data_IF_255841532228
#
_entry.id   IF_255841532228
#
_cell.length_a   1.000
_cell.length_b   1.000
_cell.length_c   1.000
_cell.angle_alpha   90.00
_cell.angle_beta   90.00
_cell.angle_gamma   90.00
#
_symmetry.space_group_name_H-M   'P 1'
#
loop_
_entity.id
_entity.type
_entity.pdbx_description
1 polymer ?
#
# COMPACT_ATOMS: atom_id res chain seq x y z
N UNK A 1 25.26 -15.88 18.48
CA UNK A 1 23.94 -16.59 17.17
C UNK A 1 23.94 -17.70 16.55
N UNK A 2 23.25 -18.57 17.07
CA UNK A 2 23.14 -19.83 17.00
C UNK A 2 22.80 -19.74 15.24
N UNK A 3 23.31 -20.83 14.06
CA UNK A 3 22.82 -20.66 12.94
C UNK A 3 21.39 -21.00 12.95
N UNK A 4 20.62 -20.16 12.72
CA UNK A 4 19.07 -20.41 12.08
C UNK A 4 17.98 -19.91 13.17
N UNK A 5 18.05 -19.29 13.87
CA UNK A 5 17.34 -19.15 15.00
C UNK A 5 17.31 -17.20 15.10
N UNK A 6 16.31 -16.60 15.11
CA UNK A 6 16.95 -15.15 15.10
C UNK A 6 15.58 -14.49 16.16
N UNK A 7 16.71 -13.95 17.26
CA UNK A 7 16.05 -13.14 18.17
C UNK A 7 16.06 -11.37 18.31
N UNK A 8 14.71 -11.21 19.09
CA UNK A 8 14.80 -9.68 19.07
C UNK A 8 13.77 -9.12 20.14
N UNK A 9 15.01 -7.88 20.58
CA UNK A 9 14.57 -7.14 21.99
C UNK A 9 14.24 -5.98 21.88
N UNK A 10 13.05 -5.71 22.27
CA UNK A 10 12.62 -3.88 21.65
C UNK A 10 12.24 -3.36 23.09
N UNK A 11 12.87 -2.60 23.39
CA UNK A 11 12.38 -1.88 24.90
C UNK A 11 11.36 -0.80 24.41
N UNK A 12 9.95 -0.88 25.73
CA UNK A 12 9.05 0.12 25.50
C UNK A 12 9.02 0.80 26.38
N UNK A 13 10.30 1.25 27.40
CA UNK A 13 10.53 1.93 28.37
C UNK A 13 9.63 1.19 29.82
N UNK A 14 9.96 1.62 31.13
CA UNK A 14 9.38 1.33 32.03
C UNK A 14 9.86 -0.02 32.36
N UNK A 15 10.66 -0.42 31.99
CA UNK A 15 11.10 -1.73 32.28
C UNK A 15 11.11 -2.95 30.89
N UNK A 16 9.86 -2.34 30.24
CA UNK A 16 9.09 -3.59 29.29
C UNK A 16 10.26 -3.78 28.31
N UNK A 17 9.55 -4.92 27.97
CA UNK A 17 10.14 -5.73 26.90
C UNK A 17 9.81 -6.00 26.05
N UNK A 18 9.26 -6.10 24.60
CA UNK A 18 9.05 -7.57 23.90
C UNK A 18 9.91 -7.61 23.33
N UNK A 19 9.48 -9.54 23.51
CA UNK A 19 10.82 -10.27 22.84
C UNK A 19 9.92 -11.37 21.51
N UNK A 20 10.94 -11.28 20.47
CA UNK A 20 10.09 -12.31 19.89
C UNK A 20 10.97 -13.19 19.44
N UNK A 21 10.87 -14.18 19.10
CA UNK A 21 11.91 -15.40 18.46
C UNK A 21 11.56 -15.98 17.46
N UNK A 22 12.46 -16.52 16.35
CA UNK A 22 12.23 -17.12 14.99
C UNK A 22 12.95 -18.07 15.15
N UNK A 23 12.91 -19.31 15.27
CA UNK A 23 13.35 -20.83 15.66
C UNK A 23 12.51 -21.37 13.91
N UNK A 24 13.26 -21.98 13.57
CA UNK A 24 12.74 -22.70 12.31
C UNK A 24 12.64 -24.08 12.18
N UNK A 25 13.47 -24.51 13.87
CA UNK A 25 13.49 -26.00 14.02
C UNK A 25 12.33 -26.46 14.75
N UNK A 26 11.92 -25.55 15.57
CA UNK A 26 10.73 -25.47 16.66
C UNK A 26 9.57 -25.77 16.17
N UNK A 27 8.98 -26.82 16.63
CA UNK A 27 7.42 -26.78 16.14
C UNK A 27 6.40 -26.20 16.54
N UNK A 28 5.20 -25.76 15.64
CA UNK A 28 3.93 -24.84 15.89
C UNK A 28 3.67 -25.56 16.66
N UNK A 29 2.97 -24.73 17.70
CA UNK A 29 2.19 -25.11 19.04
C UNK A 29 0.79 -24.32 19.35
N UNK A 30 -0.26 -23.81 19.31
CA UNK A 30 -1.21 -23.28 19.29
C UNK A 30 -1.88 -23.08 20.74
N UNK A 31 -1.10 -24.03 21.81
CA UNK A 31 -1.20 -23.54 23.47
C UNK A 31 -0.27 -22.18 23.35
N UNK A 32 -0.68 -22.01 25.39
CA UNK A 32 0.08 -20.92 25.53
C UNK A 32 1.54 -21.02 25.52
N UNK A 33 3.05 -20.03 25.59
CA UNK A 33 4.15 -19.83 25.89
C UNK A 33 4.33 -19.79 26.91
N UNK A 34 4.84 -20.78 27.51
CA UNK A 34 5.66 -20.53 28.78
C UNK A 34 6.75 -19.92 28.50
N UNK A 35 7.39 -19.05 29.99
CA UNK A 35 7.89 -18.49 30.13
C UNK A 35 9.34 -18.63 29.93
N UNK A 36 9.50 -20.25 30.79
CA UNK A 36 11.05 -21.24 29.83
C UNK A 36 11.15 -21.08 29.31
N UNK A 37 10.48 -21.34 28.24
CA UNK A 37 10.45 -21.36 26.65
C UNK A 37 11.12 -20.25 26.23
N UNK A 38 10.59 -18.97 26.50
CA UNK A 38 11.42 -18.08 26.01
C UNK A 38 13.00 -17.67 26.34
N UNK A 39 13.08 -18.19 27.30
CA UNK A 39 14.06 -18.60 28.53
C UNK A 39 15.47 -19.07 27.81
N UNK A 40 14.97 -20.65 27.46
CA UNK A 40 15.33 -21.33 26.19
C UNK A 40 16.07 -20.72 25.16
N UNK A 41 15.28 -20.36 24.62
CA UNK A 41 15.38 -19.50 23.28
C UNK A 41 16.22 -18.62 23.05
N UNK A 42 15.98 -17.75 23.91
CA UNK A 42 17.40 -16.26 24.53
C UNK A 42 18.39 -16.59 24.95
N UNK A 43 18.61 -17.86 25.53
CA UNK A 43 20.18 -18.87 25.99
C UNK A 43 20.55 -19.48 24.68
N UNK A 44 19.73 -19.91 24.10
CA UNK A 44 19.93 -20.79 22.71
C UNK A 44 20.71 -19.66 21.67
N UNK A 45 20.06 -18.38 21.67
CA UNK A 45 20.25 -17.37 20.32
C UNK A 45 21.10 -16.70 21.04
N UNK A 46 21.63 -15.90 21.94
CA UNK A 46 21.92 -14.74 22.55
C UNK A 46 23.21 -15.34 23.39
N UNK A 47 23.14 -16.68 24.26
CA UNK A 47 24.04 -17.20 25.13
C UNK A 47 23.76 -16.28 26.32
N UNK A 48 22.37 -15.19 26.91
CA UNK A 48 22.06 -14.58 27.82
C UNK A 48 21.51 -15.42 28.76
N UNK A 49 21.64 -15.59 30.13
CA UNK A 49 20.55 -15.69 30.97
C UNK A 49 19.81 -14.08 31.22
N UNK A 50 18.76 -13.92 30.88
CA UNK A 50 17.98 -12.53 31.14
C UNK A 50 17.78 -12.46 33.05
N UNK A 51 17.58 -13.75 33.55
CA UNK A 51 16.84 -13.91 34.74
C UNK A 51 15.04 -13.64 35.03
N UNK A 52 14.57 -13.88 35.82
CA UNK A 52 13.25 -14.11 35.82
C UNK A 52 12.59 -12.77 35.98
N UNK A 53 11.92 -12.78 34.82
CA UNK A 53 10.60 -11.90 34.55
C UNK A 53 9.08 -12.20 34.17
N UNK A 54 8.63 -11.10 34.57
CA UNK A 54 7.14 -11.17 34.64
C UNK A 54 6.41 -11.04 32.85
N UNK A 55 6.06 -11.99 32.47
CA UNK A 55 5.71 -11.82 31.15
C UNK A 55 3.84 -11.92 31.25
N UNK A 56 3.76 -10.05 30.49
CA UNK A 56 2.24 -9.78 30.51
C UNK A 56 1.68 -10.08 29.58
N UNK A 57 2.19 -10.84 28.25
CA UNK A 57 1.29 -11.45 27.11
C UNK A 57 2.07 -12.58 26.64
N UNK A 58 1.71 -13.49 26.22
CA UNK A 58 2.78 -14.94 25.41
C UNK A 58 1.88 -15.40 24.35
N UNK A 59 2.42 -15.28 22.96
CA UNK A 59 1.83 -16.49 22.18
C UNK A 59 2.78 -16.75 21.15
N UNK A 60 2.41 -18.09 20.65
CA UNK A 60 3.28 -18.77 18.92
C UNK A 60 2.37 -17.84 18.03
N UNK A 61 3.13 -17.73 17.50
CA UNK A 61 2.79 -17.19 15.78
C UNK A 61 3.43 -17.89 14.42
N UNK A 62 2.60 -18.57 13.38
CA UNK A 62 3.06 -19.25 12.55
C UNK A 62 3.49 -17.89 11.33
N UNK A 63 4.71 -18.52 10.83
CA UNK A 63 4.82 -17.62 9.81
C UNK A 63 4.30 -18.39 8.17
N UNK A 64 2.84 -18.17 7.99
CA UNK A 64 2.31 -18.48 6.58
C UNK A 64 2.62 -17.70 5.35
N UNK A 65 2.55 -17.80 4.27
CA UNK A 65 3.03 -17.43 3.09
C UNK A 65 1.84 -17.67 2.04
N UNK A 66 0.65 -17.07 2.49
CA UNK A 66 -0.48 -17.37 1.80
C UNK A 66 -1.61 -15.89 1.21
N UNK A 67 -2.31 -16.30 0.10
CA UNK A 67 -3.19 -15.35 -0.25
C UNK A 67 -4.63 -16.03 -0.68
N UNK A 68 -5.45 -15.49 -0.54
CA UNK A 68 -7.13 -15.97 -1.49
C UNK A 68 -6.39 -15.98 -2.74
N UNK A 69 -7.08 -16.59 -3.41
CA UNK A 69 -6.96 -16.80 -5.17
C UNK A 69 -7.79 -15.49 -5.64
N UNK A 70 -8.77 -15.17 -5.71
CA UNK A 70 -9.33 -13.82 -5.70
C UNK A 70 -9.88 -12.89 -4.31
N UNK A 71 -9.85 -11.56 -4.69
CA UNK A 71 -10.18 -11.11 -3.38
C UNK A 71 -11.51 -10.12 -3.54
N UNK A 72 -12.09 -11.02 -4.90
CA UNK A 72 -14.08 -10.78 -5.14
C UNK A 72 -14.50 -11.92 -5.23
N UNK A 73 -15.59 -12.22 -5.22
CA UNK A 73 -16.42 -12.90 -5.26
C UNK A 73 -18.00 -12.82 -5.30
N UNK A 74 -18.67 -11.87 -6.83
CA UNK A 74 -19.44 -11.33 -6.80
C UNK A 74 -19.70 -10.34 -5.94
N UNK A 75 -20.32 -10.45 -4.54
CA UNK A 75 -20.81 -9.29 -3.64
C UNK A 75 -19.76 -9.52 -2.36
N UNK A 76 -19.16 -10.32 -2.49
CA UNK A 76 -18.06 -10.87 -1.01
C UNK A 76 -16.83 -10.65 -1.50
N UNK A 77 -16.37 -9.91 -1.01
CA UNK A 77 -15.02 -9.39 -0.75
C UNK A 77 -13.78 -9.50 0.41
N UNK A 78 -13.01 -9.60 0.03
CA UNK A 78 -11.96 -9.75 1.10
C UNK A 78 -10.66 -9.02 1.20
N UNK A 79 -10.10 -8.02 2.27
CA UNK A 79 -9.27 -7.43 2.58
C UNK A 79 -8.42 -7.47 3.65
N UNK A 80 -7.08 -7.06 4.06
CA UNK A 80 -6.36 -7.22 4.85
C UNK A 80 -5.95 -8.71 5.62
N UNK A 81 -5.95 -9.09 6.29
CA UNK A 81 -5.52 -10.56 6.81
C UNK A 81 -6.29 -11.84 6.25
N UNK A 82 -7.70 -11.45 6.10
CA UNK A 82 -8.20 -12.51 5.22
C UNK A 82 -8.14 -12.43 3.80
N UNK A 83 -7.94 -11.62 3.38
CA UNK A 83 -6.86 -11.84 1.89
C UNK A 83 -5.35 -12.35 1.58
N UNK A 84 -4.66 -11.68 2.84
CA UNK A 84 -3.61 -12.49 2.37
C UNK A 84 -2.79 -12.46 4.23
N UNK A 85 -1.66 -13.53 4.29
CA UNK A 85 -0.92 -13.67 5.51
C UNK A 85 0.77 -13.92 4.74
N UNK A 86 1.07 -13.14 5.55
CA UNK A 86 2.93 -13.14 5.08
C UNK A 86 3.71 -13.25 6.13
N UNK A 87 4.70 -13.00 6.44
CA UNK A 87 6.30 -13.04 7.21
C UNK A 87 5.86 -11.39 7.93
N UNK A 88 6.15 -11.53 9.35
CA UNK A 88 5.60 -10.40 9.85
C UNK A 88 7.43 -9.22 9.89
N UNK A 89 8.10 -10.27 9.15
CA UNK A 89 9.53 -9.33 8.55
C UNK A 89 8.72 -7.51 8.29
N UNK A 90 9.46 -7.07 8.56
CA UNK A 90 9.05 -5.52 8.23
C UNK A 90 7.64 -4.65 8.72
N UNK A 91 6.68 -5.43 9.70
CA UNK A 91 5.76 -5.27 10.07
C UNK A 91 5.04 -4.73 8.75
N UNK A 92 4.90 -5.26 7.82
CA UNK A 92 3.60 -5.09 6.28
C UNK A 92 2.16 -5.19 6.20
N UNK A 93 2.14 -6.35 7.67
CA UNK A 93 0.12 -7.22 7.18
C UNK A 93 -0.65 -6.00 7.33
N UNK A 94 -0.70 -4.73 8.34
CA UNK A 94 -1.33 -3.98 8.89
C UNK A 94 -1.16 -2.82 8.32
N UNK A 95 -0.40 -2.19 7.97
CA UNK A 95 -0.14 -1.65 6.63
C UNK A 95 -0.76 -1.65 5.05
N UNK A 96 -0.62 -3.10 4.97
CA UNK A 96 -1.27 -3.50 3.85
C UNK A 96 -2.75 -3.47 3.40
N UNK A 97 -2.86 -4.44 4.59
CA UNK A 97 -4.90 -4.34 5.32
C UNK A 97 -5.06 -3.16 4.51
N UNK A 98 -4.95 -1.72 5.55
CA UNK A 98 -4.86 -0.19 5.48
C UNK A 98 -5.25 0.10 4.02
N UNK A 99 -4.18 -0.44 3.35
CA UNK A 99 -4.54 0.20 2.34
C UNK A 99 -5.21 -0.34 1.39
N UNK A 100 -5.51 -1.25 1.84
CA UNK A 100 -6.61 -2.65 0.79
C UNK A 100 -8.03 -1.76 1.24
N UNK A 101 -8.09 -1.31 2.32
CA UNK A 101 -9.45 -0.91 2.52
C UNK A 101 -9.34 0.42 2.18
N UNK A 102 -8.44 1.18 2.00
CA UNK A 102 -8.08 2.45 1.48
C UNK A 102 -8.71 2.46 0.00
N UNK A 103 -8.09 1.62 -0.95
CA UNK A 103 -8.28 0.94 -2.38
C UNK A 103 -9.52 0.74 -2.76
N UNK A 104 -10.42 -0.08 -1.59
CA UNK A 104 -11.48 -0.49 -1.60
C UNK A 104 -12.98 0.45 -1.28
N UNK A 105 -12.25 1.20 0.19
CA UNK A 105 -13.68 1.78 0.48
C UNK A 105 -14.47 2.55 -0.53
N UNK A 106 -13.60 3.34 -1.63
CA UNK A 106 -14.27 4.51 -2.56
C UNK A 106 -14.86 4.14 -3.42
N UNK A 107 -14.02 2.81 -3.72
CA UNK A 107 -14.72 2.42 -5.21
C UNK A 107 -16.17 1.45 -4.60
N UNK A 108 -16.27 0.87 -3.47
CA UNK A 108 -17.30 0.03 -3.33
C UNK A 108 -18.41 1.64 -2.95
N UNK A 109 -18.09 2.58 -2.22
CA UNK A 109 -18.90 3.38 -2.24
C UNK A 109 -19.47 4.19 -3.72
N UNK A 110 -18.87 4.20 -4.22
CA UNK A 110 -19.41 4.75 -5.92
C UNK A 110 -20.11 3.56 -6.31
N UNK A 111 -19.86 2.36 -6.83
CA UNK A 111 -20.98 1.15 -7.01
C UNK A 111 -21.95 1.22 -6.05
N UNK A 112 -22.53 0.72 -4.40
CA UNK A 112 -23.49 1.26 -3.95
C UNK A 112 -23.99 2.23 -3.96
N UNK A 113 -23.37 3.26 -3.98
CA UNK A 113 -24.56 4.56 -4.76
C UNK A 113 -24.65 4.64 -6.01
N UNK A 114 -24.64 3.96 -7.00
CA UNK A 114 -24.90 3.70 -8.46
C UNK A 114 -24.05 4.79 -9.17
N UNK A 115 -23.10 5.12 -8.73
CA UNK A 115 -22.30 6.29 -9.38
C UNK A 115 -21.30 5.61 -10.12
N UNK A 116 -20.80 4.56 -9.81
CA UNK A 116 -20.21 3.44 -11.19
C UNK A 116 -20.68 1.84 -11.22
N UNK A 117 -20.17 1.46 -12.04
CA UNK A 117 -20.24 -0.29 -12.65
C UNK A 117 -19.58 -0.91 -11.82
N UNK A 118 -20.05 -1.92 -11.23
CA UNK A 118 -19.39 -3.16 -10.87
C UNK A 118 -18.14 -3.75 -11.14
N UNK A 119 -17.79 -3.30 -12.48
CA UNK A 119 -16.32 -3.49 -12.90
C UNK A 119 -15.10 -2.83 -12.44
N UNK A 120 -15.84 -1.51 -11.67
CA UNK A 120 -14.80 -0.69 -10.65
C UNK A 120 -14.32 -1.51 -9.87
N UNK A 121 -14.93 -2.46 -9.18
CA UNK A 121 -14.53 -3.49 -7.99
C UNK A 121 -13.45 -4.67 -8.97
N UNK A 122 -13.46 -5.29 -9.79
CA UNK A 122 -12.73 -5.45 -10.02
C UNK A 122 -11.49 -5.23 -10.53
N UNK A 123 -11.09 -3.85 -10.61
CA UNK A 123 -9.87 -3.27 -10.38
C UNK A 123 -9.44 -3.13 -9.01
N UNK A 124 -10.18 -3.30 -7.67
CA UNK A 124 -9.46 -3.80 -6.48
C UNK A 124 -9.06 -5.09 -6.68
N UNK A 125 -9.37 -5.95 -7.29
CA UNK A 125 -9.00 -7.20 -6.96
C UNK A 125 -7.80 -7.29 -7.50
N UNK A 126 -7.37 -6.60 -8.87
CA UNK A 126 -6.37 -6.57 -9.81
C UNK A 126 -4.99 -6.19 -9.26
N UNK A 127 -5.41 -4.29 -8.64
CA UNK A 127 -4.66 -3.71 -8.01
C UNK A 127 -4.02 -4.00 -6.70
N UNK A 128 -4.61 -4.84 -5.99
CA UNK A 128 -4.59 -5.68 -4.24
C UNK A 128 -3.64 -6.56 -4.64
N UNK A 129 -4.23 -7.80 -5.33
CA UNK A 129 -3.23 -8.84 -6.15
C UNK A 129 -1.80 -9.19 -5.98
N UNK A 130 -1.65 -8.02 -7.30
CA UNK A 130 -0.08 -7.56 -7.69
C UNK A 130 0.79 -6.89 -6.22
N UNK A 131 0.08 -6.48 -5.58
CA UNK A 131 0.96 -5.65 -4.45
C UNK A 131 1.20 -6.78 -3.43
N UNK A 132 0.04 -7.32 -3.02
CA UNK A 132 -0.04 -8.79 -2.26
C UNK A 132 0.71 -9.66 -2.41
N UNK A 133 0.75 -9.98 -3.92
CA UNK A 133 2.25 -11.00 -4.02
C UNK A 133 3.88 -10.31 -4.26
N UNK A 134 3.92 -9.29 -4.72
CA UNK A 134 5.42 -8.29 -4.60
C UNK A 134 5.54 -8.30 -2.84
N UNK A 135 4.61 -8.33 -2.41
CA UNK A 135 5.06 -8.46 -0.16
C UNK A 135 5.36 -9.99 0.17
N UNK A 136 4.51 -10.76 -0.13
CA UNK A 136 4.70 -11.99 0.28
C UNK A 136 6.12 -12.33 0.04
N UNK A 137 6.81 -12.28 -1.40
CA UNK A 137 7.48 -12.97 -1.90
C UNK A 137 8.51 -12.01 -1.28
N UNK A 138 8.62 -10.42 -0.91
CA UNK A 138 9.42 -9.23 -0.04
C UNK A 138 9.89 -10.24 1.01
N UNK A 139 8.89 -10.03 1.59
CA UNK A 139 9.27 -10.93 3.54
C UNK A 139 9.38 -12.22 3.22
N UNK A 140 8.99 -12.73 2.79
CA UNK A 140 9.38 -14.13 2.49
C UNK A 140 11.27 -14.77 2.43
N UNK A 141 11.58 -13.58 1.24
CA UNK A 141 13.01 -13.55 0.94
C UNK A 141 13.69 -12.47 2.24
N UNK A 142 12.95 -11.71 2.80
CA UNK A 142 13.57 -10.97 3.50
C UNK A 142 13.99 -12.51 5.21
N UNK A 143 13.22 -13.08 5.29
CA UNK A 143 12.82 -14.18 6.42
C UNK A 143 13.89 -14.60 6.02
N UNK A 144 14.15 -15.00 4.64
CA UNK A 144 14.96 -16.69 4.51
C UNK A 144 16.08 -16.19 4.70
N UNK A 145 16.46 -14.60 4.26
CA UNK A 145 18.13 -13.80 4.30
C UNK A 145 18.44 -13.84 5.81
N UNK A 146 17.57 -13.45 7.17
CA UNK A 146 17.78 -13.37 8.12
C UNK A 146 18.28 -14.34 8.88
N UNK A 147 17.47 -15.67 8.76
CA UNK A 147 17.71 -16.95 9.30
C UNK A 147 18.57 -17.74 8.54
N UNK A 148 19.61 -17.27 7.62
CA UNK A 148 20.06 -18.15 6.71
C UNK A 148 21.09 -18.61 7.58
N UNK A 149 21.58 -19.93 7.05
CA UNK A 149 22.87 -20.71 8.05
C UNK A 149 24.08 -20.46 7.35
N UNK A 150 23.64 -20.17 5.78
CA UNK A 150 24.81 -20.74 4.82
C UNK A 150 25.87 -19.13 4.62
N UNK A 151 27.35 -19.52 5.07
CA UNK A 151 28.22 -18.14 4.86
C UNK A 151 28.01 -17.27 3.79
N UNK A 152 27.69 -17.65 2.63
CA UNK A 152 27.69 -16.43 1.54
C UNK A 152 26.70 -15.87 1.38
N UNK A 153 25.28 -16.27 1.97
CA UNK A 153 24.20 -15.73 2.07
C UNK A 153 24.32 -14.75 3.10
N UNK A 154 24.77 -14.70 4.11
CA UNK A 154 25.54 -13.69 4.89
C UNK A 154 25.89 -12.88 5.13
N UNK A 155 27.70 -13.49 3.96
CA UNK A 155 28.13 -12.30 3.76
C UNK A 155 27.07 -11.60 2.52
N UNK A 156 26.42 -11.90 1.77
CA UNK A 156 25.69 -11.18 0.83
C UNK A 156 24.82 -10.31 1.65
N UNK A 157 24.37 -10.71 2.81
CA UNK A 157 23.57 -9.87 3.38
C UNK A 157 24.38 -8.39 3.98
N UNK A 158 25.09 -8.91 4.78
CA UNK A 158 25.86 -7.95 4.90
C UNK A 158 26.78 -7.06 4.10
N UNK A 159 26.93 -7.24 2.70
CA UNK A 159 27.34 -6.30 1.73
C UNK A 159 26.03 -5.24 1.68
N UNK A 160 25.10 -6.20 1.25
CA UNK A 160 23.74 -5.36 1.15
C UNK A 160 23.49 -3.91 2.22
N UNK A 161 23.54 -4.47 3.45
CA UNK A 161 23.03 -3.62 4.85
C UNK A 161 24.47 -2.48 4.54
N UNK A 162 25.32 -2.85 4.44
CA UNK A 162 26.57 -1.94 4.04
C UNK A 162 26.55 -1.03 2.87
N UNK A 163 25.80 -1.15 1.82
CA UNK A 163 25.15 -0.94 0.84
C UNK A 163 23.76 -0.05 0.50
N UNK A 164 22.75 -0.15 1.93
CA UNK A 164 21.72 0.44 1.77
C UNK A 164 22.41 1.65 3.47
N UNK A 165 23.48 1.18 3.82
CA UNK A 165 24.04 2.45 5.14
C UNK A 165 24.66 3.66 4.07
N UNK A 166 25.87 3.10 2.98
CA UNK A 166 26.54 4.08 2.32
C UNK A 166 25.76 4.60 1.42
N UNK A 167 24.82 4.17 0.33
CA UNK A 167 24.24 5.23 -0.69
C UNK A 167 22.82 5.18 -0.19
N UNK A 168 22.33 6.40 -0.75
CA UNK A 168 21.29 6.92 -0.22
C UNK A 168 20.29 7.09 -1.31
N UNK A 169 20.50 6.26 -2.59
CA UNK A 169 19.68 5.87 -3.74
C UNK A 169 19.07 4.66 -3.38
N UNK A 170 19.80 3.88 -2.77
CA UNK A 170 19.68 2.34 -2.32
C UNK A 170 19.17 2.52 -0.89
N UNK A 171 19.60 3.44 -0.24
CA UNK A 171 18.22 3.53 1.05
C UNK A 171 17.14 4.35 1.06
N UNK A 172 17.22 4.88 -0.07
CA UNK A 172 15.58 5.76 -0.52
C UNK A 172 15.01 4.64 -1.17
N UNK A 173 15.30 3.66 -2.16
CA UNK A 173 14.23 2.47 -2.49
C UNK A 173 14.13 1.04 -1.95
N UNK A 174 14.88 1.18 -0.51
CA UNK A 174 14.50 -0.12 0.29
C UNK A 174 13.46 0.80 1.00
N UNK A 175 13.31 1.96 1.80
CA UNK A 175 12.52 2.29 2.43
C UNK A 175 11.12 2.74 1.97
N UNK A 176 11.36 3.30 0.56
CA UNK A 176 9.98 2.96 -0.05
C UNK A 176 9.42 2.12 -0.12
N UNK A 177 10.29 0.69 -0.40
CA UNK A 177 9.59 -0.69 -0.25
C UNK A 177 8.90 -0.93 0.83
N UNK A 178 9.81 -1.33 2.27
CA UNK A 178 9.30 -1.18 3.49
C UNK A 178 8.02 -0.31 3.88
N UNK A 179 7.97 1.02 3.62
CA UNK A 179 7.15 2.01 3.90
C UNK A 179 5.85 1.92 2.82
N UNK A 180 5.78 0.85 1.90
CA UNK A 180 4.49 0.40 0.71
C UNK A 180 4.47 1.71 -0.13
N UNK A 181 5.62 3.00 -0.26
CA UNK A 181 4.87 4.02 -0.76
C UNK A 181 5.27 4.30 -2.21
N UNK A 182 6.00 3.12 -2.91
CA UNK A 182 6.74 2.31 -4.22
C UNK A 182 5.82 1.62 -4.81
N UNK A 183 4.16 1.11 -4.49
CA UNK A 183 3.49 0.39 -5.38
C UNK A 183 3.22 1.07 -6.09
N UNK A 184 2.99 0.84 -7.32
CA UNK A 184 2.55 1.40 -8.63
C UNK A 184 1.35 0.19 -9.44
N UNK A 185 0.67 0.66 -9.12
CA UNK A 185 -1.06 0.55 -9.98
C UNK A 185 -0.67 0.19 -11.45
N UNK A 186 -1.31 -0.85 -12.45
CA UNK A 186 -1.25 -0.92 -13.45
C UNK A 186 -2.37 0.13 -14.49
N UNK A 187 -1.80 1.10 -14.98
CA UNK A 187 -3.13 2.06 -15.55
C UNK A 187 -3.87 0.97 -16.28
N UNK A 188 -5.27 1.23 -16.06
CA UNK A 188 -6.05 0.36 -17.02
C UNK A 188 -6.22 1.26 -18.45
N UNK A 189 -6.42 2.25 -17.67
CA UNK A 189 -7.37 3.63 -18.49
C UNK A 189 -6.23 4.76 -19.58
N UNK A 190 -4.73 4.43 -19.50
CA UNK A 190 -3.77 5.39 -20.21
C UNK A 190 -2.71 4.27 -20.72
N UNK A 191 -2.58 4.91 -22.29
CA UNK A 191 -1.18 3.96 -22.74
C UNK A 191 -0.17 4.70 -22.11
N UNK A 192 0.78 3.84 -22.08
CA UNK A 192 2.28 4.29 -21.13
C UNK A 192 2.60 5.17 -22.10
N UNK A 193 2.74 6.50 -21.19
CA UNK A 193 2.90 7.98 -21.71
C UNK A 193 5.09 7.74 -21.95
N UNK A 194 5.64 8.39 -22.46
CA UNK A 194 7.06 8.51 -21.87
C UNK A 194 6.96 9.98 -21.36
N UNK A 195 8.08 10.43 -20.47
CA UNK A 195 8.77 11.05 -19.99
C UNK A 195 7.69 11.16 -18.16
N UNK A 196 8.07 12.69 -17.39
CA UNK A 196 7.42 12.51 -16.40
C UNK A 196 5.99 12.08 -16.07
N UNK A 197 4.81 12.54 -17.34
CA UNK A 197 3.67 11.96 -16.84
C UNK A 197 3.13 10.96 -16.82
N UNK A 198 4.05 9.95 -17.78
CA UNK A 198 3.81 8.70 -17.76
C UNK A 198 4.72 7.79 -16.57
N UNK A 199 5.49 8.23 -16.01
CA UNK A 199 6.19 7.85 -15.05
C UNK A 199 5.04 8.09 -13.02
N UNK A 200 4.50 9.07 -13.62
CA UNK A 200 3.31 9.19 -12.74
C UNK A 200 2.20 8.40 -12.44
N UNK A 201 1.72 7.81 -13.31
CA UNK A 201 0.47 6.96 -14.03
C UNK A 201 0.24 5.82 -12.83
N UNK A 202 -0.37 5.78 -12.21
CA UNK A 202 -0.50 4.19 -11.33
C UNK A 202 0.21 4.20 -9.86
N UNK A 203 0.96 5.81 -9.66
CA UNK A 203 2.03 6.18 -8.43
C UNK A 203 1.40 6.92 -7.67
N UNK A 204 1.62 6.63 -6.13
CA UNK A 204 1.17 7.61 -5.43
C UNK A 204 1.50 9.08 -5.22
N UNK A 205 0.56 9.67 -5.87
CA UNK A 205 1.24 11.69 -5.35
C UNK A 205 1.43 11.42 -4.21
N UNK A 206 2.87 12.30 -4.17
CA UNK A 206 3.28 12.89 -2.46
C UNK A 206 2.16 13.33 -1.70
N UNK A 207 2.14 14.03 -0.50
CA UNK A 207 1.35 15.14 0.08
C UNK A 207 2.14 16.46 -0.24
N UNK A 208 1.11 17.24 -1.57
CA UNK A 208 1.84 18.47 -2.12
C UNK A 208 1.53 19.68 -1.31
N UNK A 209 2.01 20.73 -1.69
CA UNK A 209 2.13 22.16 -1.24
C UNK A 209 1.12 22.79 -2.86
N UNK A 210 0.03 23.36 -2.26
CA UNK A 210 -0.83 23.50 -3.57
C UNK A 210 -0.22 25.70 -3.15
N UNK A 211 -1.09 26.12 -4.44
CA UNK A 211 -1.02 27.35 -4.37
C UNK A 211 -1.84 28.31 -3.89
N UNK A 212 -3.02 27.54 -3.61
CA UNK A 212 -3.94 28.25 -2.56
C UNK A 212 -3.51 28.30 -0.64
N UNK A 213 -1.99 27.62 -0.80
CA UNK A 213 -1.78 27.31 1.07
C UNK A 213 -1.99 26.03 1.31
N UNK A 214 -3.05 25.33 0.66
CA UNK A 214 -3.62 23.72 1.16
C UNK A 214 -2.69 22.66 0.73
N UNK A 215 -2.79 21.62 1.02
CA UNK A 215 -2.07 20.59 0.98
C UNK A 215 -3.00 19.61 -0.04
N UNK A 216 -2.09 18.54 -0.81
CA UNK A 216 -2.99 17.68 -1.40
C UNK A 216 -3.74 16.91 -0.64
N UNK A 217 -2.93 16.68 0.52
CA UNK A 217 -4.11 14.80 1.45
C UNK A 217 -4.88 15.93 2.03
N UNK A 218 -4.94 17.51 2.50
CA UNK A 218 -6.51 18.06 2.34
C UNK A 218 -7.37 17.80 2.25
N UNK A 219 -6.91 17.85 0.59
CA UNK A 219 -8.12 18.60 -0.39
C UNK A 219 -8.98 17.03 -0.80
N UNK A 220 -8.16 16.06 -0.54
CA UNK A 220 -8.55 13.97 -0.93
C UNK A 220 -9.50 13.75 0.43
N UNK A 221 -9.34 14.40 1.73
CA UNK A 221 -10.39 14.03 2.42
C UNK A 221 -11.71 14.32 2.41
N UNK A 222 -11.81 15.02 1.07
CA UNK A 222 -13.37 14.82 0.35
C UNK A 222 -13.64 13.85 -0.23
N UNK A 223 -12.80 12.83 -0.62
CA UNK A 223 -13.11 11.45 -1.27
C UNK A 223 -13.43 11.70 -2.52
N UNK A 224 -13.20 13.43 -3.61
CA UNK A 224 -13.78 12.92 -4.65
C UNK A 224 -11.61 12.60 -5.42
N UNK A 225 -12.21 13.25 -6.94
CA UNK A 225 -10.78 13.26 -7.53
C UNK A 225 -10.05 14.63 -7.37
N UNK A 226 -9.23 14.58 -7.60
CA UNK A 226 -8.43 15.98 -7.53
C UNK A 226 -7.58 15.99 -9.24
N UNK A 227 -7.90 16.83 -9.84
CA UNK A 227 -7.31 17.54 -11.17
C UNK A 227 -6.28 18.82 -10.62
N UNK A 228 -4.92 18.33 -10.72
CA UNK A 228 -4.19 19.15 -10.40
C UNK A 228 -3.40 20.00 -11.56
N UNK A 229 -3.40 21.47 -11.72
CA UNK A 229 -3.74 22.42 -13.05
C UNK A 229 -2.34 23.19 -13.19
N UNK A 230 -1.17 22.87 -13.44
CA UNK A 230 0.10 23.95 -13.24
C UNK A 230 0.36 24.70 -14.63
N UNK A 231 -0.33 24.43 -15.63
CA UNK A 231 -0.55 25.32 -17.07
C UNK A 231 -1.05 26.66 -16.72
N UNK A 232 -0.82 27.72 -17.93
CA UNK A 232 -1.47 29.15 -17.67
C UNK A 232 -2.86 28.74 -18.91
N UNK A 233 -3.51 29.85 -18.35
CA UNK A 233 -5.44 30.03 -19.12
C UNK A 233 -6.26 29.44 -18.61
N UNK A 234 -7.35 29.29 -19.02
CA UNK A 234 -8.57 29.23 -18.44
C UNK A 234 -8.76 27.56 -17.88
N UNK A 235 -9.40 27.19 -16.95
CA UNK A 235 -9.64 25.26 -16.86
C UNK A 235 -9.60 24.62 -18.11
N UNK A 236 -8.90 23.66 -18.09
CA UNK A 236 -9.16 23.00 -19.14
C UNK A 236 -10.42 22.04 -18.75
N UNK A 237 -10.60 21.60 -20.17
CA UNK A 237 -12.24 20.79 -20.04
C UNK A 237 -11.66 19.93 -19.27
N UNK A 238 -13.19 19.74 -18.05
CA UNK A 238 -13.29 18.33 -17.31
C UNK A 238 -14.85 18.11 -18.37
N UNK A 239 -15.09 17.13 -18.71
CA UNK A 239 -15.96 16.34 -18.92
C UNK A 239 -17.79 16.98 -18.09
N UNK A 240 -18.48 17.80 -17.99
CA UNK A 240 -19.59 18.14 -17.18
C UNK A 240 -20.17 16.62 -16.32
N UNK A 241 -20.36 15.65 -17.21
CA UNK A 241 -21.06 14.68 -16.13
C UNK A 241 -19.99 14.16 -15.14
N UNK A 242 -19.05 15.02 -14.68
CA UNK A 242 -17.67 14.60 -13.77
C UNK A 242 -17.36 15.47 -12.81
N UNK A 243 -18.00 17.02 -13.37
CA UNK A 243 -17.44 18.42 -12.69
C UNK A 243 -17.56 18.28 -11.13
N UNK A 244 -18.87 17.46 -10.61
CA UNK A 244 -19.00 17.63 -8.86
C UNK A 244 -18.19 16.15 -8.46
N UNK A 245 -17.69 15.44 -9.23
CA UNK A 245 -16.37 14.20 -8.36
C UNK A 245 -15.28 15.01 -8.59
N UNK A 246 -14.68 15.98 -9.29
CA UNK A 246 -13.35 16.39 -9.59
C UNK A 246 -12.96 17.73 -9.51
N UNK A 247 -12.73 17.63 -8.25
CA UNK A 247 -12.31 19.18 -7.69
C UNK A 247 -10.95 19.90 -8.50
N UNK A 248 -11.05 20.91 -8.98
CA UNK A 248 -10.27 21.58 -9.87
C UNK A 248 -9.30 22.11 -8.67
N UNK A 249 -8.07 21.93 -9.36
CA UNK A 249 -6.59 23.30 -8.53
C UNK A 249 -5.64 23.45 -9.34
N UNK A 250 -5.82 25.15 -9.83
CA UNK A 250 -4.49 25.68 -10.33
C UNK A 250 -4.38 26.30 -10.05
N UNK A 251 -2.62 26.11 -10.49
CA UNK A 251 -1.06 26.68 -9.91
C UNK A 251 -0.26 25.30 -9.56
N UNK A 252 0.81 25.82 -9.72
CA UNK A 252 2.35 25.63 -9.70
C UNK A 252 2.29 24.81 -8.20
N UNK A 253 2.36 23.35 -8.31
CA UNK A 253 2.28 22.48 -6.76
C UNK A 253 4.11 22.69 -6.36
N UNK A 254 4.76 22.55 -5.03
CA UNK A 254 5.43 22.82 -4.02
C UNK A 254 5.71 21.54 -3.13
N UNK A 255 7.18 20.40 -3.34
CA UNK A 255 7.06 19.55 -2.70
C UNK A 255 8.83 18.68 -2.95
N UNK A 256 8.87 17.27 -2.63
CA UNK A 256 9.43 16.91 -3.02
C UNK A 256 10.24 16.41 -4.46
N UNK A 257 11.51 16.33 -4.75
CA UNK A 257 11.50 16.02 -6.51
C UNK A 257 10.79 15.00 -7.10
N UNK A 258 10.41 15.22 -8.15
CA UNK A 258 9.85 14.47 -8.23
C UNK A 258 8.79 14.18 -9.79
N UNK A 259 8.18 13.44 -10.71
CA UNK A 259 7.81 13.79 -11.63
C UNK A 259 6.63 14.90 -12.24
N UNK A 260 5.86 15.15 -10.85
CA UNK A 260 4.67 16.22 -10.64
C UNK A 260 5.13 17.47 -10.90
N UNK A 261 6.32 17.72 -10.96
CA UNK A 261 6.94 19.01 -10.84
C UNK A 261 7.19 19.47 -12.80
N UNK A 262 7.38 18.30 -13.07
CA UNK A 262 7.27 18.97 -14.58
C UNK A 262 6.27 18.22 -15.25
N UNK A 263 5.07 18.52 -14.63
CA UNK A 263 3.75 17.64 -15.15
C UNK A 263 2.99 18.50 -15.19
N UNK A 264 2.54 19.07 -16.24
CA UNK A 264 1.16 20.24 -16.70
C UNK A 264 -0.12 19.80 -15.94
N UNK A 265 -0.62 18.93 -16.21
CA UNK A 265 -1.66 18.29 -15.99
C UNK A 265 -2.06 17.20 -15.38
N UNK A 266 -2.80 17.04 -13.99
CA UNK A 266 -2.70 15.12 -13.54
C UNK A 266 -3.87 15.21 -12.74
N UNK A 267 -4.62 14.13 -12.87
CA UNK A 267 -5.89 13.48 -11.94
C UNK A 267 -4.99 12.45 -11.19
N UNK A 268 -5.24 12.85 -9.70
CA UNK A 268 -5.18 11.93 -8.71
C UNK A 268 -6.88 11.44 -7.92
N UNK A 269 -6.79 10.26 -8.06
CA UNK A 269 -7.80 9.02 -7.18
C UNK A 269 -8.22 9.83 -5.76
N UNK A 270 -9.40 9.34 -5.38
CA UNK A 270 -9.69 9.57 -3.73
C UNK A 270 -8.42 9.25 -2.79
N UNK A 271 -7.56 7.50 -3.43
CA UNK A 271 -6.85 6.67 -2.78
C UNK A 271 -5.48 7.41 -2.89
N UNK A 272 -5.24 8.20 -3.47
CA UNK A 272 -3.77 9.29 -3.19
C UNK A 272 -3.29 8.96 -4.89
N UNK A 273 -3.79 7.90 -5.62
CA UNK A 273 -3.22 7.83 -6.74
C UNK A 273 -3.55 8.13 -7.92
N UNK A 274 -2.31 8.95 -8.93
CA UNK A 274 -2.50 9.19 -9.89
C UNK A 274 -3.23 8.03 -11.69
N UNK A 275 -4.43 8.84 -11.42
CA UNK A 275 -5.34 8.34 -12.68
C UNK A 275 -4.49 8.54 -13.56
N UNK A 276 -4.00 9.51 -13.99
CA UNK A 276 -3.72 10.51 -15.50
C UNK A 276 -2.69 11.66 -15.35
N UNK A 277 -1.66 11.59 -15.60
CA UNK A 277 -0.88 12.65 -16.60
C UNK A 277 -0.90 12.83 -17.70
N UNK A 278 -0.66 14.67 -17.80
CA UNK A 278 -0.16 15.07 -19.45
C UNK A 278 -0.44 16.36 -19.57
N UNK A 279 -0.49 16.94 -20.39
CA UNK A 279 -0.53 18.29 -21.06
C UNK A 279 -1.41 18.75 -21.44
N UNK A 280 -1.89 19.92 -21.13
CA UNK A 280 -3.58 20.27 -21.23
C UNK A 280 -4.36 19.67 -22.61
N UNK A 281 -3.64 20.37 -23.72
CA UNK A 281 -4.17 19.86 -24.92
C UNK A 281 -4.69 18.79 -24.62
N UNK A 282 -4.67 17.62 -24.21
CA UNK A 282 -4.81 16.11 -24.41
C UNK A 282 -6.28 16.03 -23.25
N UNK A 283 -6.57 16.97 -22.55
CA UNK A 283 -7.08 17.05 -21.40
C UNK A 283 -8.43 16.54 -21.55
N UNK A 284 -9.44 16.67 -22.55
CA UNK A 284 -10.70 16.50 -23.31
C UNK A 284 -10.90 15.03 -23.33
N UNK A 285 -9.98 14.81 -25.01
CA UNK A 285 -9.96 13.57 -25.08
C UNK A 285 -9.84 11.90 -24.23
N UNK A 286 -8.50 12.71 -23.16
CA UNK A 286 -7.93 11.47 -22.70
C UNK A 286 -8.76 11.25 -20.94
N UNK A 287 -9.31 12.25 -20.31
CA UNK A 287 -10.32 12.74 -19.22
C UNK A 287 -11.51 11.93 -19.74
N UNK A 288 -11.88 12.21 -20.57
CA UNK A 288 -13.25 11.42 -21.20
C UNK A 288 -13.30 9.82 -21.37
N UNK A 289 -12.18 9.55 -21.40
CA UNK A 289 -11.90 7.54 -21.57
C UNK A 289 -11.53 7.34 -19.83
N UNK A 290 -10.57 8.47 -19.34
CA UNK A 290 -10.11 8.26 -17.84
C UNK A 290 -10.95 7.84 -16.90
N UNK A 291 -12.19 9.06 -16.61
CA UNK A 291 -12.87 9.01 -15.70
C UNK A 291 -14.20 8.16 -15.95
N UNK A 292 -14.73 7.56 -16.89
CA UNK A 292 -15.11 6.31 -17.03
C UNK A 292 -15.05 5.18 -16.15
N UNK A 293 -13.56 5.15 -16.68
CA UNK A 293 -12.64 3.73 -15.68
C UNK A 293 -12.83 3.98 -14.45
N UNK A 294 -12.76 5.14 -13.68
CA UNK A 294 -12.48 5.13 -12.14
C UNK A 294 -13.61 5.92 -11.82
N UNK A 295 -14.47 6.81 -12.15
CA UNK A 295 -15.96 6.47 -11.55
C UNK A 295 -16.67 6.75 -12.39
N UNK A 296 -16.90 5.32 -13.26
CA UNK A 296 -17.90 4.83 -13.58
C UNK A 296 -18.75 5.79 -14.82
N UNK A 297 -19.28 5.11 -15.69
CA UNK A 297 -20.19 5.80 -16.58
C UNK A 297 -21.20 6.17 -15.78
N UNK A 298 -21.38 7.62 -16.02
CA UNK A 298 -22.56 8.03 -15.68
C UNK A 298 -23.62 8.83 -16.67
N UNK A 299 -24.22 7.69 -16.91
CA UNK A 299 -25.49 7.62 -17.64
C UNK A 299 -26.85 7.74 -16.94
N UNK A 300 -28.15 8.89 -17.11
CA UNK A 300 -29.34 9.32 -16.90
C UNK A 300 -29.92 8.67 -15.86
N UNK A 301 -30.80 8.75 -15.08
CA UNK A 301 -31.32 8.74 -14.30
C UNK A 301 -32.07 7.42 -14.15
N UNK A 302 -31.76 5.78 -13.65
CA UNK A 302 -32.51 4.79 -13.52
C UNK A 302 -33.25 4.97 -11.95
N UNK A 303 -34.63 5.16 -12.79
CA UNK A 303 -36.23 5.36 -12.29
C UNK A 303 -35.53 4.14 -11.00
N UNK A 304 -35.93 4.64 -9.64
CA UNK A 304 -35.89 3.87 -8.50
C UNK A 304 -36.92 2.15 -8.56
N UNK A 305 -36.19 1.41 -9.10
CA UNK A 305 -36.68 0.20 -9.25
C UNK A 305 -36.54 -0.62 -7.62
N UNK A 306 -37.77 -0.66 -7.36
CA UNK A 306 -38.40 -1.43 -6.33
C UNK A 306 -37.97 -1.35 -4.75
N UNK A 307 -38.72 -0.90 -3.75
CA UNK A 307 -38.43 -1.30 -2.73
C UNK A 307 -38.17 -3.19 -2.40
N UNK A 308 -37.39 -2.58 -1.12
CA UNK A 308 -37.13 -4.72 -0.54
C UNK A 308 -38.58 -4.98 0.05
N UNK A 309 -39.10 -6.29 -0.23
CA UNK A 309 -40.42 -7.06 0.34
C UNK A 309 -39.97 -7.21 1.55
N UNK A 310 -40.31 -6.69 2.28
CA UNK A 310 -40.56 -7.14 3.84
C UNK A 310 -40.64 -8.19 3.98
N UNK A 311 -39.81 -9.04 4.81
CA UNK A 311 -40.24 -10.70 5.73
C UNK A 311 -40.57 -9.99 6.56
#
# INVERSE_FOLDING_TARGET
MVPGALAVVIGFGGGRHRIAVIDRDRPHSDGPVPVEEVDEALRTVFGLDLGPYDATWTSHFRINERRARTNRSGRVLLAGDAAHVHSPVGAQGLNLGVQDATNLGWKLAAVVAGRAGEELLDTYAEERRRVCLEVIVATALATRVATARRLPVRAARQLGLRGVARFPGIRRRALARVNGTSHRYRSTAGRRRRGPAGAMVGRRVPDLGLSDGRRLYEVLRSGGFVLVDQGAGSRPPVPDAWDDLVTHLPGRVRGPRGPWLGTELFLVRPDGYCAWAGPRSRAAGDLAVVLPCWAGRRNVPRERAGAWPAG
#
